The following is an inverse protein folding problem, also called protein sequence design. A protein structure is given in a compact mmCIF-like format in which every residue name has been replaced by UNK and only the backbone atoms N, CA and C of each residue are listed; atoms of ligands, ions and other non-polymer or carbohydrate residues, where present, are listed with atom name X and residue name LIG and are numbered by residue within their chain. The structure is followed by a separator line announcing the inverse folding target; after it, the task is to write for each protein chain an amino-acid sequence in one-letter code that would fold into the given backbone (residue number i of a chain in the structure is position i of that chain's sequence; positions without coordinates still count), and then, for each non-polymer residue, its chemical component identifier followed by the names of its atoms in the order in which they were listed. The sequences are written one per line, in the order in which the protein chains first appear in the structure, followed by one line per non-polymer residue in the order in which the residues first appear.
data_IF_655620108039
#
_entry.id   IF_655620108039
#
_cell.length_a   1.000
_cell.length_b   1.000
_cell.length_c   1.000
_cell.angle_alpha   90.00
_cell.angle_beta   90.00
_cell.angle_gamma   90.00
#
_symmetry.space_group_name_H-M   'P 1'
#
loop_
_entity.id
_entity.type
_entity.pdbx_description
1 polymer ?
#
# COMPACT_ATOMS: atom_id res chain seq x y z
N UNK A 1 -13.56 4.24 -18.86
CA UNK A 1 -12.41 4.85 -17.89
C UNK A 1 -11.41 5.39 -18.84
N UNK A 2 -10.52 6.71 -18.12
CA UNK A 2 -9.32 7.16 -18.56
C UNK A 2 -8.18 6.44 -18.38
N UNK A 3 -7.57 6.47 -19.14
CA UNK A 3 -6.38 5.49 -18.17
C UNK A 3 -4.93 6.56 -18.52
N UNK A 4 -3.51 6.67 -17.52
CA UNK A 4 -2.46 7.86 -17.86
C UNK A 4 -1.51 6.75 -17.19
N UNK A 5 -0.39 7.10 -17.48
CA UNK A 5 1.03 6.24 -16.86
C UNK A 5 1.24 7.04 -15.73
N UNK A 6 1.51 5.86 -14.72
CA UNK A 6 1.95 6.38 -13.39
C UNK A 6 3.48 7.66 -13.68
N UNK A 7 3.58 8.44 -13.93
CA UNK A 7 5.24 9.16 -13.46
C UNK A 7 5.63 8.90 -14.98
N UNK A 8 7.14 8.44 -14.82
CA UNK A 8 8.07 8.05 -16.09
C UNK A 8 7.96 6.66 -15.96
N UNK A 9 6.77 5.98 -15.79
CA UNK A 9 7.38 4.51 -15.70
C UNK A 9 6.01 3.39 -17.15
N UNK A 10 5.98 2.44 -17.73
CA UNK A 10 5.28 2.16 -17.99
C UNK A 10 3.90 1.76 -17.58
N UNK A 11 3.59 1.53 -16.27
CA UNK A 11 1.73 1.56 -15.77
C UNK A 11 1.40 2.40 -15.68
N UNK A 12 -0.11 1.88 -16.47
CA UNK A 12 -1.36 2.59 -16.53
C UNK A 12 -2.21 2.49 -15.42
N UNK A 13 -2.42 3.24 -15.21
CA UNK A 13 -3.31 3.14 -14.08
C UNK A 13 -4.80 4.28 -14.30
N UNK A 14 -6.05 3.64 -13.69
CA UNK A 14 -7.16 4.61 -14.23
C UNK A 14 -7.04 6.12 -13.62
N UNK A 15 -7.77 6.86 -14.56
CA UNK A 15 -7.56 8.30 -13.76
C UNK A 15 -8.04 8.47 -12.42
N UNK A 16 -8.74 7.90 -12.17
CA UNK A 16 -9.05 7.92 -10.17
C UNK A 16 -8.51 6.50 -9.69
N UNK A 17 -8.40 7.09 -8.66
CA UNK A 17 -7.58 5.75 -7.82
C UNK A 17 -8.69 5.85 -6.36
N UNK A 18 -8.94 4.40 -6.10
CA UNK A 18 -9.93 4.30 -5.09
C UNK A 18 -8.93 4.12 -3.37
N UNK A 19 -9.24 4.82 -2.93
CA UNK A 19 -8.79 5.24 -1.11
C UNK A 19 -9.64 4.14 -0.58
N UNK A 20 -9.00 3.31 0.57
CA UNK A 20 -9.66 2.24 1.19
C UNK A 20 -9.54 2.64 2.74
N UNK A 21 -9.15 3.65 3.55
CA UNK A 21 -9.36 3.77 4.39
C UNK A 21 -9.94 3.87 5.52
N UNK A 22 -11.05 3.82 5.03
CA UNK A 22 -12.53 3.45 5.72
C UNK A 22 -12.86 1.99 5.87
N UNK A 23 -12.18 1.26 5.14
CA UNK A 23 -12.95 -0.22 5.03
C UNK A 23 -12.40 -0.64 6.62
N UNK A 24 -13.49 -1.46 7.48
CA UNK A 24 -13.57 -2.16 8.43
C UNK A 24 -13.20 -0.66 9.88
N UNK A 25 -13.58 0.77 8.85
CA UNK A 25 -13.63 1.87 10.14
C UNK A 25 -15.06 2.64 10.67
N UNK A 26 -15.44 2.80 8.76
CA UNK A 26 -16.73 3.52 9.11
C UNK A 26 -17.74 2.90 7.79
N UNK A 27 -16.80 1.71 7.28
CA UNK A 27 -17.68 0.74 6.41
C UNK A 27 -17.46 -0.53 6.71
N UNK A 28 -18.19 -1.82 6.74
CA UNK A 28 -18.51 -2.71 6.69
C UNK A 28 -17.81 -3.45 5.46
N UNK A 29 -17.23 -5.01 6.05
CA UNK A 29 -16.84 -5.78 4.66
C UNK A 29 -17.65 -5.68 3.86
N UNK A 30 -18.65 -5.80 4.23
CA UNK A 30 -20.08 -6.11 2.72
C UNK A 30 -19.89 -4.38 1.99
N UNK A 31 -20.18 -3.62 2.90
CA UNK A 31 -20.22 -2.23 2.03
C UNK A 31 -18.85 -1.95 1.14
N UNK A 32 -17.65 -2.59 1.83
CA UNK A 32 -16.28 -2.15 1.31
C UNK A 32 -16.08 -3.21 -0.16
N UNK A 33 -16.70 -4.68 -0.22
CA UNK A 33 -17.10 -4.89 -1.40
C UNK A 33 -17.78 -4.08 -2.40
N UNK A 34 -18.91 -3.87 -2.06
CA UNK A 34 -19.91 -3.26 -3.18
C UNK A 34 -18.95 -1.60 -3.20
N UNK A 35 -18.32 -1.26 -2.40
CA UNK A 35 -17.03 0.02 -3.29
C UNK A 35 -16.62 -0.82 -4.34
N UNK A 36 -15.69 -1.28 -4.30
CA UNK A 36 -14.32 -1.80 -4.75
C UNK A 36 -15.12 -3.03 -5.63
N UNK A 37 -16.29 -3.53 -5.99
CA UNK A 37 -17.14 -4.50 -7.41
C UNK A 37 -17.30 -3.27 -8.24
N UNK A 38 -17.94 -2.26 -7.57
CA UNK A 38 -18.46 -0.82 -9.04
C UNK A 38 -17.15 -0.31 -8.95
N UNK A 39 -16.45 -0.23 -8.66
CA UNK A 39 -14.83 0.90 -8.84
C UNK A 39 -14.35 0.14 -10.03
N UNK A 40 -14.13 -1.56 -9.49
CA UNK A 40 -13.83 -1.94 -10.54
C UNK A 40 -14.69 -2.21 -12.06
N UNK A 41 -16.04 -2.95 -11.57
CA UNK A 41 -16.97 -2.52 -13.01
C UNK A 41 -16.81 -1.21 -13.55
N UNK A 42 -16.62 -0.39 -13.04
CA UNK A 42 -16.09 1.11 -13.58
C UNK A 42 -15.16 1.64 -14.64
N UNK A 43 -13.97 1.01 -14.32
CA UNK A 43 -12.91 0.28 -15.20
C UNK A 43 -11.70 1.16 -13.98
N UNK A 44 -12.12 1.09 -12.79
CA UNK A 44 -11.00 1.32 -11.77
C UNK A 44 -10.05 0.29 -11.47
N UNK A 45 -8.72 0.10 -11.88
CA UNK A 45 -7.64 -0.36 -11.74
C UNK A 45 -6.71 -0.36 -10.69
N UNK A 46 -6.64 1.08 -9.82
CA UNK A 46 -5.86 1.68 -9.06
C UNK A 46 -6.55 1.67 -7.68
N UNK A 47 -5.67 0.76 -6.76
CA UNK A 47 -6.52 1.10 -5.58
C UNK A 47 -5.35 1.12 -4.24
N UNK A 48 -5.94 1.97 -3.18
CA UNK A 48 -4.21 2.40 -2.36
C UNK A 48 -5.48 2.29 -1.16
N UNK A 49 -4.20 1.62 -0.44
CA UNK A 49 -4.20 1.17 1.22
C UNK A 49 -3.15 1.35 2.26
N UNK A 50 -2.96 0.91 2.91
CA UNK A 50 -1.68 1.23 4.22
C UNK A 50 -1.81 -0.17 4.86
N UNK A 51 -0.51 -0.83 5.32
CA UNK A 51 -0.33 -1.10 6.77
C UNK A 51 -1.06 -0.28 7.87
N UNK A 52 -0.69 0.19 8.04
CA UNK A 52 -1.72 1.04 9.28
C UNK A 52 -3.22 1.36 9.12
N UNK A 53 -3.43 0.87 8.10
CA UNK A 53 -5.46 1.09 8.00
C UNK A 53 -6.34 -0.10 8.72
N UNK A 54 -6.81 0.33 9.53
CA UNK A 54 -7.16 1.05 9.97
C UNK A 54 -7.35 0.72 11.86
N UNK A 55 -5.84 0.77 11.85
CA UNK A 55 -5.83 0.85 13.78
C UNK A 55 -6.39 1.90 14.44
N UNK A 56 -6.89 3.31 14.28
CA UNK A 56 -7.03 4.03 14.96
C UNK A 56 -9.00 3.50 15.19
N UNK A 57 -9.31 2.94 14.67
CA UNK A 57 -10.56 2.72 14.92
C UNK A 57 -10.71 1.20 16.29
N UNK A 58 -11.28 1.53 17.42
CA UNK A 58 -11.71 0.43 18.27
C UNK A 58 -11.74 -1.02 17.90
N UNK A 59 -10.66 -1.49 18.22
CA UNK A 59 -10.90 -3.46 17.64
C UNK A 59 -9.67 -3.36 16.98
N UNK A 60 -9.74 -2.77 15.27
CA UNK A 60 -7.87 -2.91 14.61
C UNK A 60 -7.20 -2.65 15.05
N UNK A 61 -6.39 -4.05 15.00
CA UNK A 61 -4.72 -3.85 14.80
C UNK A 61 -3.91 -3.40 14.01
N UNK A 62 -4.69 -2.76 12.68
CA UNK A 62 -4.02 -2.54 11.80
C UNK A 62 -4.22 -3.28 10.57
N UNK A 63 -4.24 -2.88 9.14
CA UNK A 63 -3.86 -4.22 7.88
C UNK A 63 -5.56 -4.55 7.49
N UNK A 64 -6.39 -4.02 8.30
CA UNK A 64 -7.53 -4.57 7.89
C UNK A 64 -8.27 -3.88 6.73
N UNK A 65 -7.88 -2.94 6.34
CA UNK A 65 -8.23 -2.17 4.90
C UNK A 65 -7.47 -3.84 3.92
N UNK A 66 -6.09 -3.86 4.20
CA UNK A 66 -5.46 -4.88 3.25
C UNK A 66 -6.01 -6.25 3.05
N UNK A 67 -6.82 -7.09 4.18
CA UNK A 67 -7.33 -7.86 4.75
C UNK A 67 -8.73 -8.13 3.85
N UNK A 68 -9.11 -7.04 3.72
CA UNK A 68 -10.71 -6.69 2.45
C UNK A 68 -10.31 -6.89 1.47
N UNK A 69 -9.33 -6.01 1.09
CA UNK A 69 -8.56 -5.96 -0.41
C UNK A 69 -8.55 -7.74 -0.54
N UNK A 70 -7.51 -8.08 -0.18
CA UNK A 70 -6.86 -9.12 -0.25
C UNK A 70 -8.06 -10.59 -0.57
N UNK A 71 -9.27 -10.70 0.72
CA UNK A 71 -10.13 -11.69 0.42
C UNK A 71 -10.98 -11.15 -0.80
N UNK A 72 -11.24 -9.71 -1.12
CA UNK A 72 -12.02 -9.40 -2.53
C UNK A 72 -11.26 -10.16 -3.31
N UNK A 73 -10.10 -9.50 -4.16
CA UNK A 73 -9.11 -9.81 -4.88
C UNK A 73 -9.08 -11.25 -5.20
N UNK A 74 -9.16 -12.61 -4.70
CA UNK A 74 -9.13 -14.03 -4.85
C UNK A 74 -10.04 -14.06 -5.92
N UNK A 75 -11.26 -13.17 -6.25
CA UNK A 75 -12.69 -13.11 -7.13
C UNK A 75 -11.91 -12.11 -8.27
N UNK A 76 -11.24 -11.80 -8.94
CA UNK A 76 -10.65 -10.42 -9.82
C UNK A 76 -9.40 -11.61 -10.20
N UNK A 77 -9.31 -10.93 -11.54
CA UNK A 77 -7.85 -11.66 -12.23
C UNK A 77 -6.88 -10.64 -11.46
N UNK A 78 -6.02 -11.17 -10.65
CA UNK A 78 -4.63 -10.42 -9.86
C UNK A 78 -4.38 -9.18 -11.09
N UNK A 79 -4.01 -9.51 -12.15
CA UNK A 79 -3.45 -8.64 -13.37
C UNK A 79 -4.05 -7.37 -13.83
N UNK A 80 -4.80 -7.91 -13.45
CA UNK A 80 -5.87 -6.48 -13.91
C UNK A 80 -6.13 -5.08 -12.94
N UNK A 81 -5.44 -5.37 -11.61
CA UNK A 81 -5.79 -4.44 -10.74
C UNK A 81 -4.21 -4.21 -10.08
N UNK A 82 -4.12 -3.19 -10.03
CA UNK A 82 -3.25 -1.76 -9.40
C UNK A 82 -3.11 -1.78 -8.16
N UNK A 83 -2.61 -2.70 -6.81
CA UNK A 83 -2.16 -2.40 -5.66
C UNK A 83 -1.23 -1.33 -5.17
N UNK A 84 -1.60 -0.56 -4.73
CA UNK A 84 -0.58 0.62 -3.94
C UNK A 84 -1.08 0.14 -2.17
N UNK A 85 0.48 -0.31 -1.27
CA UNK A 85 0.36 -0.20 -0.47
C UNK A 85 1.37 0.58 0.64
N UNK A 86 1.49 1.02 1.71
CA UNK A 86 2.57 1.89 2.24
C UNK A 86 3.05 1.46 3.44
N UNK A 87 4.10 1.95 3.93
CA UNK A 87 4.80 1.45 5.24
C UNK A 87 5.52 2.78 6.01
N UNK A 88 5.16 2.81 7.48
CA UNK A 88 5.71 3.74 8.60
C UNK A 88 4.70 3.38 9.45
N UNK A 89 3.91 3.23 9.52
CA UNK A 89 2.69 3.15 10.61
C UNK A 89 3.23 2.21 11.90
N UNK A 90 2.71 2.79 12.90
CA UNK A 90 2.89 1.72 14.18
C UNK A 90 2.03 0.58 14.22
N UNK A 91 2.73 -0.54 13.84
CA UNK A 91 2.20 -2.08 13.36
C UNK A 91 2.35 -2.62 15.02
N UNK A 92 2.27 -2.50 15.66
CA UNK A 92 3.05 -2.97 17.07
C UNK A 92 3.45 -2.28 18.13
N UNK A 93 3.48 -2.41 19.82
CA UNK A 93 4.21 -1.78 21.26
C UNK A 93 5.65 -1.94 20.73
N UNK A 94 6.42 -2.89 20.05
CA UNK A 94 7.97 -2.78 20.36
C UNK A 94 8.77 -1.39 18.90
N UNK A 95 9.79 -0.95 19.59
CA UNK A 95 10.20 -0.50 18.99
C UNK A 95 10.72 0.06 17.47
N UNK A 96 10.70 -1.28 17.51
CA UNK A 96 10.86 -1.39 15.47
C UNK A 96 9.50 -1.81 14.83
N UNK A 97 8.76 -1.28 15.33
CA UNK A 97 7.12 -1.97 14.66
C UNK A 97 6.90 -0.23 13.99
N UNK A 98 7.45 0.85 13.87
CA UNK A 98 7.00 1.74 13.26
C UNK A 98 7.98 2.15 12.34
N UNK A 99 8.32 2.92 11.59
CA UNK A 99 9.25 4.06 10.36
C UNK A 99 10.06 3.23 9.36
N UNK A 100 10.84 3.76 9.36
CA UNK A 100 11.36 3.27 7.64
C UNK A 100 12.65 2.50 7.79
N UNK A 101 12.92 2.07 8.92
CA UNK A 101 14.19 0.88 9.48
C UNK A 101 14.10 -0.01 8.09
N UNK A 102 15.12 -0.64 7.99
CA UNK A 102 15.59 -1.86 7.00
C UNK A 102 14.50 -2.96 7.72
N UNK A 103 14.84 -3.23 8.23
CA UNK A 103 14.03 -4.31 9.78
C UNK A 103 12.63 -3.73 9.14
N UNK A 104 12.17 -3.04 9.77
CA UNK A 104 10.67 -2.87 9.62
C UNK A 104 9.95 -2.60 8.30
N UNK A 105 10.41 -2.51 7.14
CA UNK A 105 10.07 -2.23 5.94
C UNK A 105 10.31 -3.57 5.25
N UNK A 106 11.04 -4.67 5.51
CA UNK A 106 11.08 -6.16 4.78
C UNK A 106 10.04 -6.41 6.06
N UNK A 107 9.80 -6.40 7.34
CA UNK A 107 8.79 -6.81 8.26
C UNK A 107 7.13 -6.80 7.55
N UNK A 108 7.20 -5.52 7.26
CA UNK A 108 5.72 -4.69 7.20
C UNK A 108 5.49 -5.17 5.51
N UNK A 109 6.41 -4.88 4.36
CA UNK A 109 5.78 -5.85 3.25
C UNK A 109 5.44 -6.99 3.08
N UNK A 110 6.27 -7.91 3.95
CA UNK A 110 5.84 -9.36 3.85
C UNK A 110 4.43 -9.68 4.59
N UNK A 111 4.26 -8.88 5.45
CA UNK A 111 2.86 -8.78 6.58
C UNK A 111 1.63 -8.23 5.35
N UNK A 112 2.01 -7.22 4.94
CA UNK A 112 0.93 -7.06 3.28
C UNK A 112 0.56 -7.47 2.64
N UNK A 113 1.70 -8.44 1.82
CA UNK A 113 1.36 -9.61 0.68
C UNK A 113 0.88 -10.35 0.92
N UNK A 114 0.93 -10.82 2.74
CA UNK A 114 -0.06 -12.02 3.32
C UNK A 114 -1.35 -11.69 4.03
N UNK A 115 -1.41 -10.52 4.04
CA UNK A 115 -2.84 -10.17 4.34
C UNK A 115 -3.24 -9.85 2.74
N UNK A 116 -3.03 -8.87 2.11
CA UNK A 116 -3.37 -9.10 0.77
C UNK A 116 -4.01 -10.24 -0.35
N UNK A 117 -2.95 -11.31 0.26
CA UNK A 117 -2.56 -12.87 -0.14
C UNK A 117 -2.43 -12.91 -1.75
N UNK A 118 -1.32 -11.84 -2.39
CA UNK A 118 -0.77 -11.72 -3.28
C UNK A 118 0.61 -11.47 -3.25
N UNK A 119 1.93 -12.11 -4.54
CA UNK A 119 2.94 -12.52 -4.17
C UNK A 119 4.18 -11.13 -4.71
N UNK A 120 3.25 -10.17 -5.23
CA UNK A 120 3.57 -8.91 -5.39
C UNK A 120 2.74 -7.68 -5.08
N UNK A 121 3.14 -6.85 -4.47
CA UNK A 121 3.09 -5.20 -4.55
C UNK A 121 3.36 -4.83 -6.05
N UNK A 122 2.03 -3.71 -6.21
CA UNK A 122 2.50 -2.80 -8.15
C UNK A 122 3.27 -1.63 -7.44
N UNK A 123 2.69 -1.05 -6.56
CA UNK A 123 3.33 0.27 -5.78
C UNK A 123 3.53 0.31 -4.85
N UNK A 124 4.47 0.83 -3.57
CA UNK A 124 5.14 0.45 -2.55
C UNK A 124 5.75 1.70 -1.92
N UNK A 125 4.90 2.79 -0.76
CA UNK A 125 4.98 3.71 -0.87
C UNK A 125 5.66 3.88 0.86
N UNK A 126 6.64 4.70 1.07
CA UNK A 126 6.65 5.37 2.36
C UNK A 126 5.65 6.43 3.31
N UNK A 127 5.30 6.09 3.76
CA UNK A 127 3.78 6.88 3.71
C UNK A 127 4.21 8.47 4.54
N UNK A 128 5.23 8.79 4.85
CA UNK A 128 5.50 10.09 5.28
C UNK A 128 7.24 9.77 5.58
N UNK A 129 7.75 10.76 5.77
CA UNK A 129 9.56 11.07 6.34
C UNK A 129 9.66 10.83 7.87
N UNK A 130 10.63 9.72 7.26
CA UNK A 130 11.06 9.25 8.84
C UNK A 130 12.48 9.84 8.79
N UNK A 131 12.64 10.70 9.95
CA UNK A 131 13.82 11.30 10.52
C UNK A 131 15.08 10.33 11.17
N UNK A 132 14.35 9.27 11.58
CA UNK A 132 15.69 9.04 12.39
C UNK A 132 16.37 7.97 11.87
N UNK A 133 16.14 7.12 10.80
CA UNK A 133 16.67 6.34 9.51
C UNK A 133 17.14 7.00 8.47
N UNK A 134 18.55 6.65 8.36
CA UNK A 134 19.09 7.34 7.18
C UNK A 134 18.56 6.97 5.80
N UNK A 135 18.35 7.96 4.88
CA UNK A 135 17.45 8.18 3.85
C UNK A 135 18.03 6.76 2.94
N UNK A 136 19.28 6.63 2.90
CA UNK A 136 19.90 5.60 2.39
C UNK A 136 19.83 4.25 2.73
N UNK A 137 19.53 4.19 4.15
CA UNK A 137 18.99 2.66 4.46
C UNK A 137 17.94 2.54 3.95
N UNK A 138 16.25 3.63 4.06
CA UNK A 138 15.45 3.64 3.37
C UNK A 138 15.18 3.08 1.66
N UNK A 139 16.75 3.95 1.16
CA UNK A 139 15.83 3.53 -0.60
C UNK A 139 16.75 2.34 -0.97
N UNK A 140 18.03 1.71 -0.07
CA UNK A 140 18.75 0.52 -0.04
C UNK A 140 17.17 -0.35 -0.14
N UNK A 141 16.45 -0.36 1.40
CA UNK A 141 15.94 -1.51 1.65
C UNK A 141 14.50 -1.48 0.41
N UNK A 142 14.08 -0.65 -0.04
CA UNK A 142 12.91 -0.54 -1.09
C UNK A 142 13.65 -1.30 -2.44
N UNK A 143 15.26 -0.76 -3.04
CA UNK A 143 15.49 -1.56 -3.57
C UNK A 143 15.34 -2.97 -3.63
N UNK A 144 16.38 -3.24 -2.54
CA UNK A 144 16.58 -4.86 -2.60
C UNK A 144 15.02 -5.58 -2.67
N UNK A 145 13.80 -4.68 -2.37
CA UNK A 145 12.52 -5.34 -2.58
C UNK A 145 12.19 -6.04 -4.09
N UNK A 146 12.26 -4.53 -4.76
CA UNK A 146 12.39 -4.82 -6.23
C UNK A 146 12.93 -5.76 -6.75
N UNK A 147 14.01 -5.67 -6.49
CA UNK A 147 15.33 -6.48 -6.76
C UNK A 147 14.90 -8.34 -6.62
N UNK A 148 14.07 -8.11 -5.25
CA UNK A 148 13.42 -9.02 -5.07
C UNK A 148 12.03 -9.52 -5.66
N UNK A 149 11.80 -8.83 -6.61
CA UNK A 149 10.01 -9.30 -7.12
C UNK A 149 9.25 -9.02 -6.39
N UNK A 150 9.30 -8.49 -4.58
CA UNK A 150 8.28 -8.14 -3.93
C UNK A 150 7.25 -7.29 -4.24
N UNK A 151 8.25 -5.91 -4.85
CA UNK A 151 7.42 -4.97 -5.02
C UNK A 151 7.62 -4.31 -6.74
N UNK A 152 7.08 -3.64 -7.21
CA UNK A 152 7.27 -3.40 -8.98
C UNK A 152 7.91 -1.83 -8.94
N UNK A 153 7.38 -1.11 -8.17
CA UNK A 153 7.73 0.12 -8.04
C UNK A 153 7.13 0.89 -6.52
N UNK A 154 8.57 1.66 -6.65
CA UNK A 154 8.32 2.25 -5.39
C UNK A 154 7.78 3.69 -5.40
N UNK A 155 7.42 4.75 -4.20
CA UNK A 155 6.83 5.76 -4.00
C UNK A 155 6.99 6.56 -3.10
N UNK A 156 6.54 7.49 -2.65
CA UNK A 156 6.52 8.47 -1.63
C UNK A 156 5.54 9.48 -1.58
N UNK A 157 5.20 9.70 -0.02
CA UNK A 157 3.70 10.28 0.83
C UNK A 157 3.76 11.35 1.44
N UNK A 158 3.40 12.48 1.56
CA UNK A 158 3.83 13.74 2.42
C UNK A 158 5.10 14.08 2.84
N UNK A 159 5.95 13.91 1.44
CA UNK A 159 7.49 14.33 1.71
C UNK A 159 7.86 15.75 0.87
N UNK A 160 8.09 16.73 1.68
CA UNK A 160 8.65 18.46 0.99
C UNK A 160 9.27 18.13 -0.27
N UNK A 161 8.93 18.71 -1.40
CA UNK A 161 9.49 18.82 -2.54
C UNK A 161 11.42 19.04 -2.51
N UNK A 162 12.07 19.26 -1.70
CA UNK A 162 13.38 18.98 -1.62
C UNK A 162 14.07 17.59 -0.94
N UNK A 163 13.41 17.04 -0.51
CA UNK A 163 13.41 15.57 0.28
C UNK A 163 13.33 14.64 -1.50
N UNK A 164 12.73 15.18 -2.29
CA UNK A 164 12.39 14.13 -3.12
C UNK A 164 13.55 14.69 -4.57
N UNK A 165 14.27 15.43 -4.12
CA UNK A 165 15.29 15.84 -4.95
C UNK A 165 16.60 15.45 -4.47
N UNK A 166 16.68 14.53 -3.45
CA UNK A 166 17.71 14.12 -2.74
C UNK A 166 18.11 12.69 -3.34
#
# INVERSE_FOLDING_TARGET
MEYRRLGRTGLKVSEFCLGTMTFRWTSTEHQSYQVLDRAFEAGINFIDTADVYSRWAPGNSGGVAEQVIGNWLRTKPRDQVVIATKVFGRMGPGPNDEGLSRRHIFSAVENSLRRLGVDYIDLYQVHRPDWETPLDETLHALDDLVTAGKVRYIGASNFAAWHLMK
#
